data_IF_854008124305
#
_entry.id   IF_854008124305
#
_cell.length_a   1.000
_cell.length_b   1.000
_cell.length_c   1.000
_cell.angle_alpha   90.00
_cell.angle_beta   90.00
_cell.angle_gamma   90.00
#
_symmetry.space_group_name_H-M   'P 1'
#
loop_
_entity.id
_entity.type
_entity.pdbx_description
1 polymer ?
#
# COMPACT_ATOMS: atom_id res chain seq x y z
N UNK A 1 -47.72 -25.60 -38.43
CA UNK A 1 -47.64 -25.40 -37.11
C UNK A 1 -46.74 -24.75 -36.98
N UNK A 2 -46.67 -23.37 -35.73
CA UNK A 2 -46.21 -22.77 -35.61
C UNK A 2 -45.06 -22.50 -34.59
N UNK A 3 -44.00 -22.16 -34.23
CA UNK A 3 -42.63 -22.05 -34.08
C UNK A 3 -43.19 -21.34 -32.20
N UNK A 4 -42.74 -21.98 -31.37
CA UNK A 4 -42.53 -21.77 -29.95
C UNK A 4 -41.76 -20.91 -29.30
N UNK A 5 -41.44 -19.65 -29.29
CA UNK A 5 -40.98 -18.65 -28.52
C UNK A 5 -40.92 -18.91 -27.22
N UNK A 6 -40.72 -19.97 -26.05
CA UNK A 6 -40.85 -19.22 -24.95
C UNK A 6 -39.99 -18.05 -23.89
N UNK A 7 -40.47 -17.29 -23.56
CA UNK A 7 -39.89 -15.83 -23.40
C UNK A 7 -39.48 -15.98 -22.17
N UNK A 8 -38.24 -15.57 -22.17
CA UNK A 8 -37.39 -15.76 -21.00
C UNK A 8 -37.30 -14.55 -20.35
N UNK A 9 -38.11 -13.86 -19.00
CA UNK A 9 -38.57 -12.68 -18.55
C UNK A 9 -37.09 -12.10 -18.19
N UNK A 10 -36.48 -11.18 -19.17
CA UNK A 10 -35.55 -10.15 -18.86
C UNK A 10 -36.41 -9.42 -18.11
N UNK A 11 -35.88 -9.59 -16.49
CA UNK A 11 -36.14 -8.11 -15.93
C UNK A 11 -35.00 -7.10 -15.65
N UNK A 12 -35.14 -6.59 -17.04
CA UNK A 12 -34.70 -5.41 -17.79
C UNK A 12 -36.25 -4.07 -17.19
N UNK A 13 -36.18 -4.13 -16.04
CA UNK A 13 -37.15 -3.02 -16.09
C UNK A 13 -36.26 -1.88 -16.09
N UNK A 14 -36.48 -1.52 -17.17
CA UNK A 14 -36.65 -0.08 -17.87
C UNK A 14 -35.64 1.07 -16.92
N UNK A 15 -34.31 0.93 -17.02
CA UNK A 15 -33.64 2.22 -16.33
C UNK A 15 -33.50 3.36 -17.41
N UNK A 16 -34.40 4.32 -17.09
CA UNK A 16 -33.82 5.65 -17.57
C UNK A 16 -32.44 5.95 -17.77
N UNK A 17 -31.87 6.44 -19.17
CA UNK A 17 -30.96 6.92 -18.89
C UNK A 17 -30.88 7.75 -17.38
N UNK A 18 -30.00 7.77 -16.77
CA UNK A 18 -29.65 8.55 -16.09
C UNK A 18 -28.38 9.72 -16.67
N UNK A 19 -29.20 11.23 -17.18
CA UNK A 19 -28.34 12.05 -16.90
C UNK A 19 -27.38 12.44 -16.26
N UNK A 20 -26.96 11.67 -15.53
CA UNK A 20 -25.99 12.06 -13.67
C UNK A 20 -24.53 12.05 -14.70
N UNK A 21 -23.95 13.57 -14.16
CA UNK A 21 -22.82 13.38 -14.62
C UNK A 21 -21.71 14.19 -13.57
N UNK A 22 -20.70 14.32 -13.06
CA UNK A 22 -19.84 14.70 -12.32
C UNK A 22 -20.04 14.22 -11.27
N UNK A 23 -20.35 15.13 -10.03
CA UNK A 23 -20.11 14.47 -8.32
C UNK A 23 -21.03 14.05 -8.10
N UNK A 24 -22.37 14.03 -8.90
CA UNK A 24 -23.49 13.25 -9.05
C UNK A 24 -23.31 11.85 -9.34
N UNK A 25 -23.34 12.06 -10.41
CA UNK A 25 -22.58 10.45 -10.51
C UNK A 25 -21.68 9.73 -10.27
N UNK A 26 -20.70 10.38 -9.05
CA UNK A 26 -20.14 9.00 -8.29
C UNK A 26 -20.82 9.05 -7.42
N UNK A 27 -21.17 9.94 -6.78
CA UNK A 27 -22.56 10.10 -5.20
C UNK A 27 -23.44 8.68 -5.61
N UNK A 28 -24.17 8.79 -6.34
CA UNK A 28 -25.01 7.97 -6.62
C UNK A 28 -24.35 5.85 -7.06
N UNK A 29 -23.19 6.13 -7.40
CA UNK A 29 -22.64 5.01 -7.30
C UNK A 29 -21.76 4.49 -6.44
N UNK A 30 -21.10 5.06 -5.57
CA UNK A 30 -19.80 5.38 -4.35
C UNK A 30 -20.51 6.26 -3.15
N UNK A 31 -21.01 6.40 -3.36
CA UNK A 31 -21.44 7.30 -2.10
C UNK A 31 -21.79 6.67 -0.79
N UNK A 32 -21.83 7.29 0.20
CA UNK A 32 -21.58 8.77 0.46
C UNK A 32 -19.51 8.86 0.57
N UNK A 33 -19.32 10.15 -0.36
CA UNK A 33 -17.82 10.23 -0.31
C UNK A 33 -17.77 11.23 0.88
N UNK A 34 -16.16 10.91 1.12
CA UNK A 34 -15.38 11.72 2.43
C UNK A 34 -15.49 13.23 1.47
N UNK A 35 -16.48 14.15 2.41
CA UNK A 35 -15.82 15.73 1.99
C UNK A 35 -15.48 16.07 0.52
N UNK A 36 -15.84 15.97 -0.23
CA UNK A 36 -15.93 15.61 -1.96
C UNK A 36 -14.93 17.41 -2.13
N UNK A 37 -14.14 17.12 -2.72
CA UNK A 37 -13.51 18.30 -3.63
C UNK A 37 -14.21 19.42 -4.45
N UNK A 38 -13.98 20.05 -4.94
CA UNK A 38 -14.79 21.38 -5.94
C UNK A 38 -13.88 20.83 -7.59
N UNK A 39 -13.99 20.45 -8.00
CA UNK A 39 -13.48 19.99 -9.37
C UNK A 39 -14.52 20.28 -10.64
N UNK A 40 -14.08 20.94 -11.87
CA UNK A 40 -15.04 20.29 -12.61
C UNK A 40 -16.05 18.94 -13.10
N UNK A 41 -17.33 18.96 -13.92
CA UNK A 41 -17.85 18.26 -14.55
C UNK A 41 -17.21 16.70 -14.95
N UNK A 42 -16.06 17.13 -15.49
CA UNK A 42 -15.73 16.49 -16.06
C UNK A 42 -14.24 15.46 -15.46
N UNK A 43 -13.92 16.01 -14.62
CA UNK A 43 -12.90 15.11 -13.89
C UNK A 43 -13.84 13.99 -13.08
N UNK A 44 -14.58 14.56 -12.24
CA UNK A 44 -15.64 13.39 -11.58
C UNK A 44 -16.57 12.54 -12.85
N UNK A 45 -16.55 12.77 -13.63
CA UNK A 45 -17.52 11.62 -14.82
C UNK A 45 -16.30 10.51 -15.20
N UNK A 46 -15.37 11.48 -15.51
CA UNK A 46 -14.12 10.12 -15.57
C UNK A 46 -13.39 9.60 -14.79
N UNK A 47 -13.49 9.87 -13.83
CA UNK A 47 -13.16 8.87 -12.12
C UNK A 47 -14.28 7.66 -12.13
N UNK A 48 -15.61 8.45 -12.07
CA UNK A 48 -16.63 7.27 -12.11
C UNK A 48 -16.81 6.29 -13.07
N UNK A 49 -16.13 6.77 -14.32
CA UNK A 49 -16.45 5.68 -15.23
C UNK A 49 -15.34 4.68 -15.57
N UNK A 50 -14.27 5.17 -14.97
CA UNK A 50 -13.00 4.76 -14.74
C UNK A 50 -12.99 3.95 -13.15
N UNK A 51 -13.28 3.91 -12.45
CA UNK A 51 -13.73 3.50 -10.98
C UNK A 51 -14.95 2.16 -11.38
N UNK A 52 -16.00 2.29 -12.06
CA UNK A 52 -17.09 1.54 -12.71
C UNK A 52 -16.52 0.46 -13.75
N UNK A 53 -15.62 0.95 -14.53
CA UNK A 53 -15.07 -0.29 -16.04
C UNK A 53 -14.05 -1.15 -14.81
N UNK A 54 -13.09 -0.52 -14.16
CA UNK A 54 -12.07 -0.91 -12.81
C UNK A 54 -12.98 -2.20 -12.36
N UNK A 55 -13.60 -1.65 -11.40
CA UNK A 55 -14.94 -2.92 -10.46
C UNK A 55 -15.35 -4.11 -11.73
N UNK A 56 -15.49 -3.36 -12.66
CA UNK A 56 -16.20 -4.85 -13.30
C UNK A 56 -14.95 -5.56 -14.08
N UNK A 57 -14.16 -5.11 -14.13
CA UNK A 57 -13.32 -5.96 -14.34
C UNK A 57 -11.97 -6.60 -13.63
N UNK A 58 -11.94 -6.49 -12.67
CA UNK A 58 -11.42 -6.91 -11.17
C UNK A 58 -12.16 -6.66 -10.32
N UNK A 59 -11.99 -7.71 -8.89
CA UNK A 59 -12.75 -7.81 -7.40
C UNK A 59 -12.42 -6.39 -6.70
N UNK A 60 -13.22 -5.92 -6.39
CA UNK A 60 -12.90 -4.96 -5.26
C UNK A 60 -13.19 -5.82 -3.83
N UNK A 61 -12.23 -4.81 -2.86
CA UNK A 61 -12.34 -5.53 -1.54
C UNK A 61 -13.12 -6.07 -0.71
N UNK A 62 -14.35 -5.06 -1.07
CA UNK A 62 -16.26 -4.96 -0.51
C UNK A 62 -16.84 -5.87 -1.36
N UNK A 63 -16.58 -6.55 -2.14
CA UNK A 63 -17.07 -7.18 -3.46
C UNK A 63 -18.12 -7.97 -2.87
N UNK A 64 -19.01 -8.36 -2.76
CA UNK A 64 -20.46 -9.78 -2.29
C UNK A 64 -19.92 -10.94 -3.52
N UNK A 65 -19.73 -12.00 -3.02
CA UNK A 65 -19.58 -12.82 -3.75
C UNK A 65 -20.54 -12.98 -4.99
N UNK A 66 -20.22 -13.52 -6.08
CA UNK A 66 -20.75 -13.44 -7.43
C UNK A 66 -21.89 -14.41 -7.40
N UNK A 67 -23.47 -14.55 -6.86
CA UNK A 67 -24.47 -14.90 -7.07
C UNK A 67 -24.86 -16.00 -8.41
N UNK A 68 -24.84 -17.21 -7.68
CA UNK A 68 -24.32 -18.18 -9.26
C UNK A 68 -23.87 -19.00 -9.55
N UNK A 69 -22.30 -18.88 -8.84
CA UNK A 69 -20.66 -19.99 -8.66
C UNK A 69 -21.63 -20.94 -7.95
N UNK A 70 -21.72 -22.04 -8.14
CA UNK A 70 -21.95 -23.25 -7.42
C UNK A 70 -20.57 -23.63 -6.85
N UNK A 71 -19.73 -22.86 -7.22
CA UNK A 71 -18.20 -23.02 -6.06
C UNK A 71 -18.82 -22.04 -4.76
N UNK A 72 -18.59 -22.51 -3.65
CA UNK A 72 -18.08 -22.00 -2.88
C UNK A 72 -16.30 -21.13 -2.63
N UNK A 73 -16.64 -20.09 -3.33
CA UNK A 73 -15.66 -19.02 -3.70
C UNK A 73 -15.28 -18.89 -2.04
N UNK A 74 -14.48 -19.50 -1.18
CA UNK A 74 -13.35 -19.32 -0.24
C UNK A 74 -12.88 -17.71 -0.53
N UNK A 75 -13.45 -17.07 0.66
CA UNK A 75 -12.70 -15.87 0.05
C UNK A 75 -11.61 -15.52 0.44
N UNK A 76 -10.45 -15.04 -0.81
CA UNK A 76 -9.63 -15.61 -0.93
C UNK A 76 -8.46 -14.63 0.69
N UNK A 77 -8.22 -15.45 1.00
CA UNK A 77 -7.38 -15.07 2.40
C UNK A 77 -6.71 -14.44 2.84
N UNK A 78 -6.18 -14.06 1.20
CA UNK A 78 -5.31 -12.16 1.03
C UNK A 78 -6.48 -10.76 1.08
N UNK A 79 -7.82 -11.16 0.45
CA UNK A 79 -8.67 -10.05 0.53
C UNK A 79 -9.38 -10.00 2.26
N UNK A 80 -8.94 -10.86 3.01
CA UNK A 80 -9.10 -10.86 4.23
C UNK A 80 -7.80 -10.08 5.18
N UNK A 81 -7.14 -9.89 5.01
CA UNK A 81 -5.78 -9.13 5.32
C UNK A 81 -5.52 -8.07 5.28
N UNK A 82 -6.27 -7.29 3.62
CA UNK A 82 -6.85 -6.04 3.54
C UNK A 82 -7.66 -5.91 3.79
N UNK A 83 -8.98 -6.37 4.21
CA UNK A 83 -9.93 -6.13 4.84
C UNK A 83 -9.25 -5.81 6.53
N UNK A 84 -8.64 -6.69 7.13
CA UNK A 84 -8.68 -6.42 8.47
C UNK A 84 -7.94 -5.03 8.78
N UNK A 85 -6.44 -4.90 8.01
CA UNK A 85 -5.46 -3.49 8.06
C UNK A 85 -6.44 -2.29 7.73
N UNK A 86 -7.16 -2.47 6.99
CA UNK A 86 -7.80 -0.84 6.38
C UNK A 86 -8.96 -0.91 7.55
N UNK A 87 -9.75 -1.82 8.51
CA UNK A 87 -10.92 -2.05 9.20
C UNK A 87 -9.46 -0.97 10.18
N UNK A 88 -8.73 -1.29 10.78
CA UNK A 88 -7.93 -0.71 11.68
C UNK A 88 -8.09 0.54 11.57
N UNK A 89 -7.23 0.99 10.66
CA UNK A 89 -7.27 2.39 10.19
C UNK A 89 -8.42 2.91 9.98
N UNK A 90 -9.99 2.49 9.63
CA UNK A 90 -10.89 3.00 9.79
C UNK A 90 -11.61 3.62 11.11
N UNK A 91 -11.14 2.57 12.22
CA UNK A 91 -11.29 2.88 13.47
C UNK A 91 -10.35 3.48 13.81
N UNK A 92 -9.05 4.16 14.02
CA UNK A 92 -8.44 5.21 14.76
C UNK A 92 -9.31 6.19 13.64
N UNK A 93 -9.32 6.46 12.71
CA UNK A 93 -10.13 7.55 11.88
C UNK A 93 -11.30 7.71 12.42
N UNK A 94 -12.30 7.18 13.02
CA UNK A 94 -12.96 7.37 13.27
C UNK A 94 -14.62 7.02 11.93
N UNK A 95 -14.21 5.95 11.21
CA UNK A 95 -14.66 6.45 10.01
C UNK A 95 -15.55 4.99 10.39
N UNK A 96 -16.71 4.83 9.30
CA UNK A 96 -17.92 3.77 9.42
C UNK A 96 -17.09 2.66 8.85
N UNK A 97 -17.40 1.47 9.19
CA UNK A 97 -16.67 0.36 8.71
C UNK A 97 -16.97 0.29 6.83
N UNK A 98 -15.94 -0.41 6.28
CA UNK A 98 -15.76 -0.25 4.82
C UNK A 98 -15.99 1.18 3.93
N UNK A 99 -15.71 2.30 4.59
CA UNK A 99 -15.56 3.39 3.93
C UNK A 99 -14.39 3.39 3.36
N UNK A 100 -13.28 3.22 3.55
CA UNK A 100 -12.35 2.84 3.15
C UNK A 100 -12.06 1.83 2.03
N UNK A 101 -12.49 0.68 2.20
CA UNK A 101 -12.10 -0.43 1.79
C UNK A 101 -13.13 -0.73 0.42
N UNK A 102 -14.13 0.04 0.77
CA UNK A 102 -14.75 0.02 -0.99
C UNK A 102 -14.04 0.67 -2.00
N UNK A 103 -13.35 1.34 -1.54
CA UNK A 103 -11.91 2.43 -2.26
C UNK A 103 -11.07 1.95 -3.12
N UNK A 104 -10.47 0.58 -2.63
CA UNK A 104 -9.45 -0.17 -2.80
C UNK A 104 -10.25 -1.41 -3.92
N UNK A 105 -9.40 -1.28 -4.97
CA UNK A 105 -9.75 -2.84 -6.38
C UNK A 105 -7.95 -3.26 -6.36
N UNK A 106 -8.23 -4.23 -6.48
CA UNK A 106 -7.16 -5.40 -6.59
C UNK A 106 -7.00 -5.81 -8.16
N UNK A 107 -6.20 -4.81 -8.32
CA UNK A 107 -5.15 -4.96 -10.10
C UNK A 107 -4.90 -6.49 -10.22
N UNK A 108 -3.70 -6.72 -8.78
CA UNK A 108 -2.80 -8.06 -9.34
C UNK A 108 -2.73 -8.29 -8.04
N UNK A 109 -3.23 -9.75 -8.13
CA UNK A 109 -2.60 -11.00 -6.64
C UNK A 109 -1.84 -11.97 -6.68
N UNK A 110 -0.58 -11.52 -7.64
CA UNK A 110 -0.31 -12.90 -7.73
C UNK A 110 0.97 -13.19 -6.41
N UNK A 111 0.79 -14.27 -4.98
CA UNK A 111 1.12 -14.84 -4.34
C UNK A 111 1.60 -16.25 -4.74
N UNK A 112 2.79 -16.62 -4.38
CA UNK A 112 3.70 -18.14 -4.03
C UNK A 112 3.64 -18.32 -2.79
N UNK A 113 3.66 -19.01 -2.37
CA UNK A 113 3.79 -19.86 -0.69
C UNK A 113 4.80 -20.61 -0.70
N UNK A 114 5.53 -20.88 0.52
CA UNK A 114 5.97 -22.17 0.50
C UNK A 114 5.84 -22.70 1.89
N UNK A 115 5.31 -23.73 2.00
CA UNK A 115 5.02 -24.63 3.51
C UNK A 115 3.87 -22.97 4.18
N UNK A 116 2.81 -22.21 3.31
CA UNK A 116 1.79 -21.46 3.99
C UNK A 116 2.70 -20.40 4.45
N UNK A 117 4.12 -19.87 3.79
CA UNK A 117 4.48 -18.70 4.43
C UNK A 117 4.73 -17.96 2.70
N UNK A 118 4.44 -16.62 3.06
CA UNK A 118 5.02 -16.19 1.42
C UNK A 118 6.31 -16.15 1.13
N UNK A 119 6.19 -17.14 -0.21
CA UNK A 119 7.75 -17.54 -0.59
C UNK A 119 7.55 -15.57 -1.95
N UNK A 120 6.99 -15.59 -2.87
CA UNK A 120 7.02 -14.23 -3.40
C UNK A 120 5.59 -13.74 -3.59
N UNK A 121 5.39 -12.54 -3.47
CA UNK A 121 4.87 -11.76 -4.02
C UNK A 121 4.52 -10.37 -5.00
N UNK A 122 3.72 -10.02 -5.91
CA UNK A 122 3.43 -9.18 -6.82
C UNK A 122 1.89 -8.51 -6.79
N UNK A 123 1.93 -7.72 -5.98
CA UNK A 123 0.40 -6.76 -5.87
C UNK A 123 0.16 -5.85 -6.14
N UNK A 124 -0.55 -5.30 -7.28
CA UNK A 124 -0.69 -3.68 -8.07
C UNK A 124 -2.75 -3.82 -7.17
N UNK A 125 -2.24 -2.67 -6.70
CA UNK A 125 -3.84 -2.50 -6.04
C UNK A 125 -3.94 -0.50 -6.23
N UNK A 126 -5.19 -0.33 -6.91
CA UNK A 126 -5.65 1.20 -6.62
C UNK A 126 -6.45 1.47 -5.80
N UNK A 127 -5.58 2.64 -5.59
CA UNK A 127 -7.26 3.76 -4.20
C UNK A 127 -7.69 4.37 -5.03
N UNK A 128 -9.00 4.20 -5.07
CA UNK A 128 -9.79 5.59 -5.53
C UNK A 128 -9.81 6.80 -4.18
N UNK A 129 -9.71 7.84 -4.72
CA UNK A 129 -10.11 8.64 -3.52
C UNK A 129 -10.90 9.34 -3.36
N UNK A 130 -11.24 8.97 -1.66
CA UNK A 130 -13.29 9.30 -1.45
C UNK A 130 -13.25 10.76 -1.56
N UNK A 131 -11.99 11.83 -1.55
CA UNK A 131 -12.15 13.12 -1.52
C UNK A 131 -12.03 13.86 -2.60
N UNK A 132 -11.28 13.21 -3.67
CA UNK A 132 -10.96 13.89 -5.24
C UNK A 132 -11.08 13.34 -6.38
N UNK A 133 -11.17 13.39 -7.21
CA UNK A 133 -11.47 12.64 -8.80
C UNK A 133 -10.05 12.39 -9.25
N UNK A 134 -9.73 11.76 -7.98
CA UNK A 134 -7.99 10.95 -8.17
C UNK A 134 -8.06 9.71 -7.57
N UNK A 135 -6.85 9.14 -8.29
CA UNK A 135 -6.64 7.83 -7.32
C UNK A 135 -4.92 7.44 -7.45
N UNK A 136 -4.80 6.51 -6.78
CA UNK A 136 -3.28 5.77 -5.77
C UNK A 136 -2.97 4.50 -6.80
N UNK A 137 -2.12 4.37 -7.28
CA UNK A 137 -1.61 2.79 -8.03
C UNK A 137 -0.60 2.66 -6.95
N UNK A 138 -0.89 1.42 -6.22
CA UNK A 138 -0.19 0.77 -4.96
C UNK A 138 0.81 -0.21 -5.87
N UNK A 139 1.91 -0.39 -5.54
CA UNK A 139 2.79 -1.52 -6.40
C UNK A 139 3.75 -2.43 -5.00
N UNK A 140 3.73 -3.70 -4.70
CA UNK A 140 3.95 -4.17 -4.11
C UNK A 140 4.56 -5.69 -4.04
N UNK A 141 6.12 -5.67 -4.32
CA UNK A 141 7.08 -6.92 -4.88
C UNK A 141 7.77 -7.53 -3.65
N UNK A 142 7.28 -8.63 -2.93
CA UNK A 142 8.44 -9.50 -2.03
C UNK A 142 8.94 -10.76 -2.68
N UNK A 143 10.07 -11.03 -2.39
CA UNK A 143 10.67 -12.28 -2.15
C UNK A 143 11.19 -12.79 -1.51
N UNK A 144 11.15 -13.80 -0.45
CA UNK A 144 11.82 -14.55 0.65
C UNK A 144 11.94 -15.44 0.18
N UNK A 145 13.23 -16.27 0.19
CA UNK A 145 12.94 -18.16 -0.21
C UNK A 145 14.48 -18.46 0.98
N UNK A 146 13.99 -19.21 2.08
CA UNK A 146 14.97 -20.21 2.33
C UNK A 146 15.63 -21.49 1.53
N UNK A 147 16.63 -21.46 1.31
CA UNK A 147 17.83 -22.06 0.95
C UNK A 147 18.90 -23.11 2.14
N UNK A 148 19.44 -24.33 1.85
CA UNK A 148 19.91 -24.98 2.50
C UNK A 148 20.83 -24.06 3.16
N UNK A 149 21.43 -23.02 3.04
CA UNK A 149 22.84 -22.20 3.64
C UNK A 149 22.03 -20.98 3.60
N UNK A 150 21.51 -19.97 3.13
CA UNK A 150 21.38 -19.06 3.16
C UNK A 150 19.30 -18.55 2.68
N UNK A 151 19.12 -16.97 3.23
CA UNK A 151 17.99 -17.03 2.86
C UNK A 151 17.63 -16.06 1.91
N UNK A 152 17.26 -15.69 0.80
CA UNK A 152 16.95 -14.81 -0.25
C UNK A 152 16.12 -14.10 0.32
N UNK A 153 15.87 -12.53 0.69
CA UNK A 153 14.83 -11.73 0.60
C UNK A 153 15.41 -10.45 0.15
N UNK A 154 13.95 -9.57 -0.32
CA UNK A 154 14.27 -8.37 -0.93
C UNK A 154 12.35 -8.30 -1.04
N UNK A 155 12.07 -6.87 -1.10
CA UNK A 155 11.47 -6.66 -1.26
C UNK A 155 11.27 -4.64 -1.71
N UNK A 156 10.12 -4.69 -2.38
CA UNK A 156 9.98 -2.88 -3.16
C UNK A 156 8.82 -2.74 -2.94
N UNK A 157 8.18 -1.52 -2.29
CA UNK A 157 7.01 -0.79 -2.79
C UNK A 157 7.08 0.61 -3.30
N UNK A 158 5.89 0.71 -3.93
CA UNK A 158 5.81 2.22 -4.91
C UNK A 158 4.20 2.37 -5.00
N UNK A 159 4.33 3.63 -5.09
CA UNK A 159 3.39 4.23 -5.79
C UNK A 159 3.33 5.19 -6.85
N UNK A 160 1.78 5.47 -7.21
CA UNK A 160 1.73 6.75 -8.34
C UNK A 160 0.76 7.39 -8.32
N UNK A 161 0.45 8.44 -8.16
CA UNK A 161 -1.01 9.25 -7.41
C UNK A 161 -1.16 9.74 -9.07
N UNK A 162 -2.33 9.60 -9.42
CA UNK A 162 -3.09 10.03 -10.55
C UNK A 162 -3.85 11.03 -10.84
N UNK A 163 -3.42 12.20 -10.45
CA UNK A 163 -4.33 13.38 -10.35
C UNK A 163 -5.43 13.62 -11.69
N UNK A 164 -5.54 12.90 -12.79
CA UNK A 164 -5.91 13.45 -13.70
C UNK A 164 -6.66 11.94 -14.35
N UNK A 165 -7.29 11.20 -13.52
CA UNK A 165 -7.40 9.49 -14.63
C UNK A 165 -8.15 10.13 -15.53
N UNK A 166 -8.07 9.20 -16.53
CA UNK A 166 -8.94 9.23 -17.83
C UNK A 166 -9.95 7.85 -17.81
N UNK A 167 -10.66 8.17 -18.53
CA UNK A 167 -11.95 7.78 -18.25
C UNK A 167 -12.21 6.14 -18.76
N UNK A 168 -10.61 5.67 -19.37
CA UNK A 168 -9.90 4.26 -19.47
C UNK A 168 -9.28 4.07 -18.84
N UNK A 169 -9.68 3.02 -18.10
CA UNK A 169 -8.50 2.50 -17.04
C UNK A 169 -7.23 1.58 -17.55
N UNK A 170 -6.37 1.87 -17.18
CA UNK A 170 -5.30 0.80 -16.82
C UNK A 170 -5.11 -0.46 -15.99
N UNK A 171 -5.06 -0.95 -17.27
CA UNK A 171 -4.93 -2.83 -16.28
C UNK A 171 -3.49 -2.99 -15.94
N UNK A 172 -3.25 -4.23 -14.85
CA UNK A 172 -2.13 -4.49 -14.06
C UNK A 172 -1.18 -4.50 -15.10
N UNK A 173 -1.56 -5.40 -16.46
CA UNK A 173 -0.62 -5.29 -17.13
C UNK A 173 0.46 -4.04 -17.78
N UNK A 174 -0.68 -3.51 -18.28
CA UNK A 174 -0.29 -1.65 -18.73
C UNK A 174 0.69 -1.53 -17.66
N UNK A 175 0.68 -0.99 -16.14
CA UNK A 175 1.39 -0.70 -14.90
C UNK A 175 2.64 -1.58 -14.99
N UNK A 176 2.29 -2.34 -14.83
CA UNK A 176 3.71 -3.76 -14.79
C UNK A 176 4.87 -3.62 -16.31
N UNK A 177 3.99 -2.68 -17.23
CA UNK A 177 5.27 -2.20 -18.18
C UNK A 177 5.78 -0.61 -17.95
N UNK A 178 5.00 0.04 -17.21
CA UNK A 178 5.66 0.85 -16.76
C UNK A 178 6.77 0.92 -15.26
N UNK A 179 6.83 -0.50 -14.80
CA UNK A 179 7.65 -0.69 -13.56
C UNK A 179 8.68 -0.78 -14.43
N UNK A 180 9.89 -0.69 -13.73
CA UNK A 180 11.24 -1.47 -14.63
C UNK A 180 11.60 -2.59 -13.81
N UNK A 181 12.10 -3.35 -14.22
CA UNK A 181 13.03 -4.77 -14.03
C UNK A 181 14.54 -3.84 -13.66
N UNK A 182 14.75 -4.04 -12.37
CA UNK A 182 16.17 -3.84 -11.81
C UNK A 182 15.81 -4.14 -10.40
N UNK A 183 17.37 -3.31 -9.67
CA UNK A 183 17.60 -3.76 -8.52
C UNK A 183 16.51 -2.89 -7.17
N UNK A 184 16.37 -3.33 -5.99
CA UNK A 184 15.43 -2.74 -5.73
C UNK A 184 15.15 -1.29 -5.52
N UNK A 185 16.41 -0.90 -5.33
CA UNK A 185 16.14 0.66 -5.58
C UNK A 185 15.63 1.39 -6.76
N UNK A 186 16.35 0.91 -8.27
CA UNK A 186 15.29 1.04 -9.00
C UNK A 186 13.95 1.04 -10.06
N UNK A 187 13.28 0.06 -8.75
CA UNK A 187 11.64 -0.43 -9.73
C UNK A 187 11.01 1.04 -9.95
N UNK A 188 10.75 1.77 -8.97
CA UNK A 188 10.01 2.84 -9.23
C UNK A 188 10.21 4.22 -9.53
N UNK A 189 11.92 4.49 -10.30
CA UNK A 189 12.55 5.74 -11.06
C UNK A 189 11.75 6.49 -12.09
N UNK A 190 11.04 5.70 -12.91
CA UNK A 190 10.13 5.80 -13.74
C UNK A 190 8.84 6.61 -14.30
N UNK A 191 8.44 7.16 -14.95
CA UNK A 191 6.66 6.88 -15.19
C UNK A 191 6.00 7.68 -14.42
N UNK A 192 6.27 8.78 -13.16
CA UNK A 192 5.69 9.01 -12.55
C UNK A 192 5.48 8.03 -11.21
N UNK A 193 5.80 7.12 -11.11
CA UNK A 193 6.22 6.06 -9.87
C UNK A 193 6.93 6.88 -8.84
N UNK A 194 7.21 6.40 -7.25
CA UNK A 194 7.37 6.91 -5.96
C UNK A 194 8.10 6.27 -5.35
N UNK A 195 8.89 6.14 -4.97
CA UNK A 195 9.66 4.54 -3.97
C UNK A 195 8.90 5.38 -2.91
N UNK A 196 8.34 4.31 -2.33
CA UNK A 196 8.07 4.28 -0.62
C UNK A 196 9.08 3.89 0.07
N UNK A 197 9.86 2.38 0.01
CA UNK A 197 10.75 1.73 0.52
C UNK A 197 10.70 0.49 -0.15
N UNK A 198 11.99 0.19 0.19
CA UNK A 198 12.57 -0.94 -0.10
C UNK A 198 13.90 -1.56 0.56
N UNK A 199 13.77 -3.38 0.70
CA UNK A 199 14.51 -3.48 1.78
C UNK A 199 15.45 -5.33 0.91
N UNK A 200 16.27 -5.62 0.89
CA UNK A 200 17.40 -6.45 0.71
C UNK A 200 18.01 -7.18 1.75
N UNK A 201 18.88 -8.57 1.89
CA UNK A 201 20.29 -8.69 1.84
C UNK A 201 21.04 -8.41 1.11
N UNK A 202 22.64 -7.94 1.70
CA UNK A 202 23.52 -7.35 0.85
C UNK A 202 24.58 -8.91 0.17
N UNK A 203 23.88 -9.43 -1.12
CA UNK A 203 24.25 -10.23 -1.66
C UNK A 203 25.61 -10.06 -2.25
N UNK A 204 25.93 -9.45 -2.20
CA UNK A 204 27.93 -9.11 -2.21
C UNK A 204 28.54 -10.09 -1.71
N UNK A 205 29.71 -10.34 -2.82
CA UNK A 205 30.39 -11.84 -2.02
C UNK A 205 31.26 -11.70 -1.13
N UNK A 206 31.18 -12.66 -0.38
CA UNK A 206 31.69 -12.60 1.17
C UNK A 206 31.12 -12.11 2.46
N UNK A 207 29.87 -11.06 1.85
CA UNK A 207 29.19 -10.11 2.92
C UNK A 207 28.18 -10.86 3.85
N UNK A 208 29.14 -12.16 4.61
CA UNK A 208 29.09 -13.21 5.79
C UNK A 208 29.20 -12.17 7.08
N UNK A 209 28.21 -12.29 7.65
CA UNK A 209 29.02 -11.58 9.28
C UNK A 209 29.28 -13.01 9.65
N UNK A 210 30.09 -12.37 11.04
CA UNK A 210 30.22 -13.61 11.88
C UNK A 210 29.07 -13.96 12.26
N UNK A 211 29.00 -15.25 12.23
CA UNK A 211 28.05 -16.55 12.37
C UNK A 211 27.12 -16.69 10.81
N UNK A 212 27.47 -16.00 9.83
CA UNK A 212 26.82 -16.31 8.30
C UNK A 212 25.62 -15.22 8.87
N UNK A 213 25.56 -14.14 9.06
CA UNK A 213 24.22 -13.34 9.19
C UNK A 213 24.84 -12.52 8.29
N UNK A 214 23.52 -12.42 7.47
CA UNK A 214 23.69 -11.35 6.12
C UNK A 214 23.21 -9.70 6.69
N UNK A 215 23.80 -8.87 5.77
CA UNK A 215 23.79 -7.35 6.48
C UNK A 215 22.52 -7.17 5.67
N UNK A 216 21.18 -6.76 6.51
CA UNK A 216 20.14 -6.21 5.95
C UNK A 216 20.61 -4.74 5.52
N UNK A 217 19.84 -4.26 4.06
CA UNK A 217 19.85 -2.82 3.55
C UNK A 217 18.56 -2.65 3.23
N UNK A 218 17.98 -1.44 3.50
CA UNK A 218 16.82 -0.71 3.39
C UNK A 218 16.99 0.83 3.26
N UNK A 219 15.89 1.40 2.80
CA UNK A 219 15.63 2.41 3.02
C UNK A 219 14.21 2.58 2.86
N UNK A 220 13.43 3.86 3.85
CA UNK A 220 12.00 4.45 3.38
C UNK A 220 12.37 5.54 2.25
N UNK A 221 12.02 5.89 1.52
CA UNK A 221 12.51 6.87 0.48
C UNK A 221 11.14 7.62 0.29
N UNK A 222 10.44 7.87 1.13
CA UNK A 222 9.57 8.95 1.45
C UNK A 222 9.93 10.43 1.59
N UNK A 223 9.51 11.64 1.45
CA UNK A 223 9.62 12.82 1.74
C UNK A 223 8.26 13.64 2.43
N UNK A 224 8.81 14.92 2.74
CA UNK A 224 7.38 15.30 3.46
C UNK A 224 6.42 15.84 2.35
N UNK A 225 6.93 16.45 1.11
CA UNK A 225 6.15 16.79 -0.27
C UNK A 225 4.79 15.39 -0.54
N UNK A 226 5.62 14.34 -0.46
CA UNK A 226 5.13 13.04 -0.69
C UNK A 226 4.39 12.70 0.05
N UNK A 227 4.40 12.37 1.38
CA UNK A 227 3.63 11.96 2.03
C UNK A 227 2.41 12.94 2.81
N UNK A 228 2.16 14.19 2.50
CA UNK A 228 1.57 15.37 2.03
C UNK A 228 0.19 15.17 0.81
N UNK A 229 0.96 14.94 -0.09
CA UNK A 229 0.50 14.79 -1.78
C UNK A 229 -0.07 13.40 -0.97
N UNK A 230 -0.14 11.98 -1.07
CA UNK A 230 -0.73 11.15 -0.17
C UNK A 230 -1.95 11.19 0.87
N UNK A 231 -1.93 11.89 1.56
CA UNK A 231 -2.66 12.36 2.61
C UNK A 231 -3.89 13.31 2.27
N UNK A 232 -3.32 14.18 1.14
CA UNK A 232 -4.54 15.28 0.37
C UNK A 232 -5.14 14.44 -0.94
N UNK A 233 -4.66 13.77 -1.28
CA UNK A 233 -5.52 12.89 -2.29
C UNK A 233 -6.30 12.13 -1.39
N UNK A 234 -6.33 11.14 -0.25
CA UNK A 234 -6.94 10.49 0.42
C UNK A 234 -8.23 11.19 1.31
N UNK A 235 -7.38 11.83 2.27
CA UNK A 235 -8.40 12.88 2.96
C UNK A 235 -8.53 14.12 2.86
N UNK A 236 -8.02 14.81 2.09
CA UNK A 236 -8.00 16.44 1.34
C UNK A 236 -7.71 16.96 2.31
N UNK A 237 -6.82 18.10 1.85
CA UNK A 237 -6.42 19.40 2.11
C UNK A 237 -6.56 18.78 3.82
N UNK A 238 -4.67 19.70 4.51
CA UNK A 238 -4.47 19.17 5.69
C UNK A 238 -3.56 20.37 5.92
N UNK A 239 -4.17 20.91 6.84
CA UNK A 239 -3.68 22.53 6.99
C UNK A 239 -2.47 22.45 8.12
N UNK A 240 -1.29 23.04 8.10
CA UNK A 240 -0.06 22.49 9.12
C UNK A 240 -0.31 24.28 10.56
N UNK A 241 -0.37 22.84 11.85
CA UNK A 241 -0.86 23.88 13.01
C UNK A 241 0.48 24.55 13.08
N UNK A 242 0.20 25.25 14.28
CA UNK A 242 1.16 26.26 14.62
C UNK A 242 2.03 25.42 15.35
N UNK A 243 3.07 25.37 15.39
CA UNK A 243 4.42 24.88 16.57
C UNK A 243 4.18 24.67 17.85
N UNK A 244 3.56 25.70 18.35
CA UNK A 244 3.41 26.21 19.81
C UNK A 244 1.99 25.11 20.45
N UNK A 245 0.95 24.64 19.29
CA UNK A 245 0.11 23.83 19.36
C UNK A 245 0.64 22.24 19.53
N UNK A 246 1.28 21.88 20.60
CA UNK A 246 1.75 20.40 20.68
C UNK A 246 0.87 19.22 20.17
N UNK A 247 -0.93 19.44 20.62
CA UNK A 247 -1.79 18.71 20.36
C UNK A 247 -2.03 18.33 19.13
N UNK A 248 -2.42 19.55 18.44
CA UNK A 248 -2.50 19.97 17.11
C UNK A 248 -1.67 19.57 16.09
N UNK A 249 -0.56 19.85 16.36
CA UNK A 249 0.71 19.23 15.91
C UNK A 249 0.57 17.58 15.78
N UNK A 250 0.42 16.81 17.09
CA UNK A 250 0.65 15.60 16.77
C UNK A 250 -0.55 15.20 15.90
N UNK A 251 -1.87 15.56 16.04
CA UNK A 251 -3.22 15.54 15.29
C UNK A 251 -2.43 15.36 13.82
N UNK A 252 -1.69 16.20 13.37
CA UNK A 252 -1.17 16.15 12.25
C UNK A 252 -0.55 15.63 11.60
N UNK A 253 0.61 14.90 12.28
CA UNK A 253 1.53 14.21 12.18
C UNK A 253 1.34 12.30 12.18
N UNK A 254 -0.46 12.18 12.91
CA UNK A 254 -1.00 11.30 12.79
C UNK A 254 -1.98 10.66 11.66
N UNK A 255 -2.44 12.09 11.53
CA UNK A 255 -3.12 12.11 9.86
C UNK A 255 -2.17 11.93 8.93
N UNK A 256 -0.95 12.13 8.88
CA UNK A 256 0.23 11.81 7.45
C UNK A 256 0.42 10.25 8.08
N UNK A 257 1.16 9.85 9.17
CA UNK A 257 1.05 8.60 9.76
C UNK A 257 0.12 7.41 8.36
N UNK A 258 -1.11 7.51 8.69
CA UNK A 258 -2.00 7.25 8.96
C UNK A 258 -2.51 7.01 6.85
N UNK A 259 -2.36 7.71 6.34
CA UNK A 259 -2.06 8.23 4.78
C UNK A 259 -1.22 7.02 4.01
N UNK A 260 -0.03 6.94 4.82
CA UNK A 260 1.02 5.97 4.82
C UNK A 260 0.10 5.05 5.18
N UNK A 261 0.26 3.84 6.43
CA UNK A 261 -0.43 3.03 6.82
C UNK A 261 -1.36 2.70 6.05
N UNK A 262 -2.02 3.61 5.06
CA UNK A 262 -3.35 2.96 4.20
C UNK A 262 -2.53 2.75 2.49
N UNK A 263 -1.44 2.82 2.66
CA UNK A 263 -0.91 2.40 0.80
C UNK A 263 -0.37 0.74 1.44
N UNK A 264 0.05 1.09 2.45
CA UNK A 264 0.77 -0.46 3.31
C UNK A 264 -0.32 -1.30 3.19
N UNK A 265 -1.83 -1.09 4.15
CA UNK A 265 -2.38 -1.88 4.03
C UNK A 265 -3.78 -2.38 3.07
N UNK A 266 -3.63 -1.39 2.24
CA UNK A 266 -3.91 -1.94 0.67
C UNK A 266 -3.31 -2.73 0.06
N UNK A 267 -2.14 -3.26 0.63
CA UNK A 267 -1.61 -4.47 -0.18
C UNK A 267 -1.01 -5.50 0.97
N UNK A 268 -1.83 -5.24 2.17
CA UNK A 268 -1.83 -6.44 2.57
C UNK A 268 -0.84 -6.40 4.01
N UNK A 269 -0.01 -5.34 4.01
CA UNK A 269 0.75 -5.23 5.02
C UNK A 269 0.33 -4.59 6.32
N UNK A 270 -0.14 -5.45 7.29
CA UNK A 270 -0.50 -4.64 8.92
C UNK A 270 0.88 -4.06 9.41
N UNK A 271 1.62 -2.77 9.57
CA UNK A 271 2.14 -2.09 10.24
C UNK A 271 2.18 -1.18 11.23
N UNK A 272 2.10 -1.08 11.96
CA UNK A 272 1.93 -0.03 13.53
C UNK A 272 3.05 0.66 13.48
N UNK A 273 2.94 1.63 13.41
CA UNK A 273 4.04 3.32 13.44
C UNK A 273 3.46 3.98 14.62
N UNK A 274 4.09 3.62 15.49
CA UNK A 274 4.07 4.64 16.90
C UNK A 274 4.08 6.12 16.40
N UNK A 275 3.41 6.91 17.12
CA UNK A 275 3.46 8.29 16.76
C UNK A 275 3.93 9.25 18.11
N UNK A 276 3.56 8.06 19.10
CA UNK A 276 4.13 8.95 20.31
C UNK A 276 4.98 7.86 21.36
N UNK A 277 5.71 8.14 22.58
CA UNK A 277 6.74 7.67 22.96
C UNK A 277 5.97 6.37 23.66
N UNK A 278 4.44 6.31 24.40
CA UNK A 278 3.94 5.51 25.07
C UNK A 278 3.23 4.07 23.84
N UNK A 279 3.07 4.59 22.73
CA UNK A 279 2.95 3.71 21.60
C UNK A 279 3.91 2.73 21.20
N UNK A 280 3.80 1.48 20.43
CA UNK A 280 4.70 0.33 19.89
C UNK A 280 4.84 0.41 18.62
N UNK A 281 5.80 0.01 17.78
CA UNK A 281 5.74 -0.11 16.32
C UNK A 281 5.92 -2.01 15.91
N UNK A 282 4.83 -2.09 15.56
CA UNK A 282 4.42 -3.51 15.34
C UNK A 282 4.48 -3.61 13.93
N UNK A 283 5.75 -4.73 13.87
CA UNK A 283 6.03 -5.33 12.68
C UNK A 283 4.82 -6.27 11.93
N UNK A 284 4.46 -5.82 10.38
CA UNK A 284 3.73 -7.35 10.00
C UNK A 284 4.18 -8.51 10.36
N UNK A 285 3.05 -10.11 10.87
CA UNK A 285 3.89 -11.14 10.78
C UNK A 285 4.54 -12.01 9.83
N UNK A 286 3.43 -11.91 8.49
CA UNK A 286 3.92 -12.36 7.11
C UNK A 286 4.43 -12.10 6.31
N UNK A 287 5.14 -10.91 6.41
CA UNK A 287 5.93 -10.66 4.82
C UNK A 287 6.76 -9.49 5.64
N UNK A 288 7.84 -9.75 5.70
CA UNK A 288 9.34 -9.40 6.13
C UNK A 288 9.50 -8.02 5.95
N UNK A 289 9.66 -7.04 6.38
CA UNK A 289 10.03 -5.40 5.98
C UNK A 289 11.21 -5.42 6.45
N UNK A 290 11.42 -5.47 7.80
CA UNK A 290 12.93 -5.87 8.71
C UNK A 290 13.00 -6.49 9.39
N UNK A 291 14.32 -6.98 9.50
CA UNK A 291 14.80 -8.23 10.59
C UNK A 291 15.35 -7.78 11.67
N UNK A 292 16.05 -6.44 11.43
CA UNK A 292 17.21 -5.99 12.58
C UNK A 292 15.94 -5.40 13.53
N UNK A 293 17.03 -4.93 15.29
CA UNK A 293 15.82 -4.51 16.29
C UNK A 293 15.34 -2.95 15.85
N UNK A 294 16.09 -2.18 14.98
CA UNK A 294 15.99 -0.75 15.01
C UNK A 294 14.68 -0.29 14.75
N UNK A 295 13.35 -0.97 13.79
CA UNK A 295 12.16 -0.53 13.05
C UNK A 295 12.34 1.05 12.25
N UNK A 296 13.56 0.34 11.23
CA UNK A 296 14.04 1.71 10.61
C UNK A 296 12.88 1.70 10.06
N UNK A 297 12.05 1.32 9.60
CA UNK A 297 10.76 1.19 8.66
C UNK A 297 9.70 2.13 9.13
N UNK A 298 9.48 2.20 10.15
CA UNK A 298 8.56 2.86 11.24
C UNK A 298 9.11 4.21 11.62
N UNK A 299 10.34 4.34 11.81
CA UNK A 299 11.28 5.51 12.12
C UNK A 299 11.43 5.98 10.54
N UNK A 300 11.52 5.83 9.18
CA UNK A 300 11.90 6.16 8.18
C UNK A 300 10.09 7.05 7.69
N UNK A 301 9.08 5.83 7.84
CA UNK A 301 7.67 6.73 7.54
C UNK A 301 7.42 8.02 8.64
N UNK A 302 7.61 7.77 10.16
CA UNK A 302 7.56 8.78 10.70
C UNK A 302 8.92 10.41 10.74
N UNK A 303 10.03 10.14 9.97
CA UNK A 303 10.78 11.06 9.75
C UNK A 303 10.57 11.55 8.47
N UNK A 304 9.23 10.95 7.67
CA UNK A 304 9.03 11.46 6.46
C UNK A 304 7.55 12.50 6.74
N UNK A 305 7.45 12.08 7.53
CA UNK A 305 6.21 12.53 8.21
C UNK A 305 6.20 13.99 9.12
N UNK A 306 7.38 14.05 9.44
CA UNK A 306 8.01 15.27 10.27
C UNK A 306 7.83 15.15 11.86
N UNK A 307 7.98 13.71 11.88
CA UNK A 307 7.74 13.42 13.62
C UNK A 307 9.15 12.56 14.04
N UNK A 308 9.25 12.77 15.10
CA UNK A 308 10.61 12.00 15.47
C UNK A 308 10.48 11.41 17.26
N UNK A 309 10.68 10.52 17.79
CA UNK A 309 9.98 9.76 19.00
C UNK A 309 11.79 10.02 19.49
N UNK A 310 11.81 10.21 20.88
CA UNK A 310 12.22 10.09 21.81
C UNK A 310 13.71 8.76 21.38
N UNK A 311 12.96 7.89 21.34
CA UNK A 311 13.54 6.53 21.49
C UNK A 311 14.70 6.44 19.91
N UNK A 312 13.89 6.87 18.91
CA UNK A 312 14.43 6.54 17.66
C UNK A 312 15.82 6.84 17.29
N UNK A 313 16.58 7.84 18.02
CA UNK A 313 18.19 8.25 17.87
C UNK A 313 18.59 7.02 18.49
N UNK A 314 18.19 6.13 19.86
CA UNK A 314 18.89 4.87 20.11
C UNK A 314 19.15 3.90 19.23
N UNK A 315 17.52 3.14 19.31
CA UNK A 315 16.70 2.20 18.18
C UNK A 315 17.69 2.49 16.80
N UNK A 316 17.88 3.78 16.21
CA UNK A 316 19.02 4.02 14.83
C UNK A 316 20.47 3.69 15.27
N UNK A 317 21.18 4.41 16.61
CA UNK A 317 22.45 3.54 16.99
C UNK A 317 22.21 1.88 17.63
N UNK A 318 21.88 1.39 17.85
CA UNK A 318 21.51 0.06 18.20
C UNK A 318 21.86 -0.78 16.75
N UNK A 319 20.68 -0.31 16.00
CA UNK A 319 20.72 -0.87 14.47
C UNK A 319 22.03 -0.90 13.61
N UNK A 320 22.65 -0.02 13.43
CA UNK A 320 23.91 0.55 13.07
C UNK A 320 25.41 -0.31 13.68
N UNK A 321 25.30 -0.51 14.91
CA UNK A 321 25.84 -1.77 15.80
C UNK A 321 25.64 -3.26 15.08
N UNK A 322 24.10 -3.66 14.60
CA UNK A 322 24.06 -5.08 14.64
C UNK A 322 24.16 -5.19 13.33
N UNK A 323 24.05 -3.94 12.16
CA UNK A 323 25.04 -4.06 10.84
C UNK A 323 25.97 -4.29 10.76
N UNK A 324 26.77 -3.46 11.81
CA UNK A 324 28.30 -3.59 12.00
C UNK A 324 28.77 -4.64 12.06
N UNK A 325 28.04 -5.75 13.29
CA UNK A 325 28.16 -6.69 14.02
C UNK A 325 28.32 -7.99 12.63
N UNK A 326 27.39 -7.77 12.34
CA UNK A 326 26.68 -8.09 10.97
C UNK A 326 28.06 -8.48 9.61
N UNK A 327 28.70 -7.31 9.35
CA UNK A 327 29.49 -7.13 8.49
C UNK A 327 30.61 -8.09 9.11
N UNK A 328 30.96 -8.51 10.28
CA UNK A 328 31.96 -9.07 10.94
C UNK A 328 33.21 -7.89 11.05
N UNK A 329 33.92 -8.33 11.97
CA UNK A 329 35.05 -7.14 12.04
C UNK A 329 36.20 -8.30 11.02
N UNK A 330 36.51 -6.71 10.54
CA UNK A 330 38.28 -6.75 9.73
C UNK A 330 39.05 -6.73 11.10
N UNK A 331 39.28 -8.06 11.89
CA UNK A 331 40.29 -8.27 12.75
C UNK A 331 41.81 -8.94 11.73
N UNK A 332 42.61 -7.62 11.27
CA UNK A 332 43.97 -7.50 10.88
C UNK A 332 44.55 -8.50 11.23
N UNK A 333 44.70 -9.97 10.91
CA UNK A 333 45.68 -10.94 11.40
C UNK A 333 46.97 -10.42 11.08
N UNK A 334 47.45 -9.65 11.57
CA UNK A 334 48.77 -9.29 11.72
C UNK A 334 49.26 -10.22 12.29
N UNK A 335 50.60 -11.00 11.12
CA UNK A 335 51.04 -12.17 11.90
C UNK A 335 51.13 -13.38 11.05
N UNK A 336 52.18 -13.45 9.60
CA UNK A 336 52.94 -13.84 10.22
C UNK A 336 54.40 -13.36 9.71
N UNK A 337 55.59 -13.73 10.61
CA UNK A 337 57.34 -12.99 10.25
C UNK A 337 57.58 -14.03 9.11
#
# INVERSE_FOLDING_TARGET
>A
MPANTNGVDSAYTSAAKTDLQGLELVEHHFGPLLRPTRATKSPWTNYSINRLQTNQKYRTVVSVPRKGSEDDSEEDEYDKYIKACVSQIEDEMDFEHGTLQKCITILCNETVLDDEEPRSTDHIVRIYSPTAPMYIDVHFKYYCRSRRSEVEWQYTLGYKIQRRPSATASNALAIKNEIKMGGPEDVYAYNGWQTLGWGCYDDSYKNYGERGRRVEFGRVELHEEGVMDVHEVLFGELEKPAETDSEAMLAYHRSLVRGIRLLLAAVGISYDVACTDDESDHRPYELMLEGLSDKWVARGIRNACGLRLARDAEEERKGAMERQEAKGYDDDSEDDK
#
